data_IF_638280856318
#
_entry.id   IF_638280856318
#
_cell.length_a   1.000
_cell.length_b   1.000
_cell.length_c   1.000
_cell.angle_alpha   90.00
_cell.angle_beta   90.00
_cell.angle_gamma   90.00
#
_symmetry.space_group_name_H-M   'P 1'
#
loop_
_entity.id
_entity.type
_entity.pdbx_description
1 polymer ?
#
# COMPACT_ATOMS: atom_id res chain seq x y z
N UNK A 1 -13.62 7.33 -21.28
CA UNK A 1 -12.87 8.27 -19.95
C UNK A 1 -13.54 7.50 -18.88
N UNK A 2 -12.98 6.96 -17.70
CA UNK A 2 -13.60 6.66 -16.46
C UNK A 2 -14.22 7.49 -15.30
N UNK A 3 -15.50 7.52 -15.75
CA UNK A 3 -16.66 7.99 -14.98
C UNK A 3 -16.47 7.63 -13.66
N UNK A 4 -16.09 6.42 -13.20
CA UNK A 4 -16.48 5.35 -11.85
C UNK A 4 -15.10 6.34 -11.31
N UNK A 5 -14.29 6.91 -11.36
CA UNK A 5 -13.13 8.02 -10.58
C UNK A 5 -13.94 9.13 -9.88
N UNK A 6 -14.89 9.72 -10.10
CA UNK A 6 -15.68 10.92 -9.77
C UNK A 6 -16.77 10.30 -8.64
N UNK A 7 -16.99 9.05 -8.60
CA UNK A 7 -18.17 8.39 -7.66
C UNK A 7 -17.45 8.18 -6.70
N UNK A 8 -17.67 8.55 -5.49
CA UNK A 8 -17.33 7.96 -4.29
C UNK A 8 -17.43 6.48 -3.60
N UNK A 9 -16.38 5.63 -3.55
CA UNK A 9 -17.09 4.03 -3.74
C UNK A 9 -15.92 3.54 -2.77
N UNK A 10 -16.13 2.02 -1.97
CA UNK A 10 -14.98 1.43 -1.48
C UNK A 10 -13.91 0.95 -3.02
N UNK A 11 -12.71 1.46 -2.19
CA UNK A 11 -11.67 0.81 -3.12
C UNK A 11 -11.81 -0.70 -3.02
N UNK A 12 -11.81 -1.58 -4.13
CA UNK A 12 -11.47 -2.90 -4.34
C UNK A 12 -10.06 -2.97 -4.87
N UNK A 13 -9.35 -2.69 -3.87
CA UNK A 13 -7.76 -3.17 -4.46
C UNK A 13 -7.78 -4.22 -4.84
N UNK A 14 -6.38 -4.36 -5.77
CA UNK A 14 -5.91 -5.82 -6.81
C UNK A 14 -4.55 -5.48 -7.61
N UNK A 15 -3.83 -6.29 -7.82
CA UNK A 15 -2.40 -6.03 -8.35
C UNK A 15 -1.69 -5.53 -6.97
N UNK A 16 -1.59 -5.80 -5.81
CA UNK A 16 -1.84 -5.84 -4.31
C UNK A 16 0.22 -5.74 -4.66
N UNK A 17 1.00 -5.17 -4.66
CA UNK A 17 2.52 -5.67 -4.59
C UNK A 17 3.18 -4.80 -3.14
N UNK A 18 3.46 -6.02 -2.33
CA UNK A 18 4.27 -5.77 -0.93
C UNK A 18 5.53 -5.89 -1.31
N UNK A 19 6.52 -5.31 -0.81
CA UNK A 19 8.12 -5.11 -1.16
C UNK A 19 8.73 -4.86 0.79
N UNK A 20 9.56 -5.12 0.80
CA UNK A 20 10.17 -4.78 1.83
C UNK A 20 11.89 -4.22 1.65
N UNK A 21 12.16 -3.06 1.88
CA UNK A 21 13.34 -2.05 1.83
C UNK A 21 14.06 -1.89 3.09
N UNK A 22 15.56 -1.80 3.09
CA UNK A 22 15.73 -1.60 4.25
C UNK A 22 15.81 0.11 4.77
N UNK A 23 15.43 0.61 6.17
CA UNK A 23 15.13 1.80 6.44
C UNK A 23 16.54 1.72 7.70
N UNK A 24 16.57 3.42 7.00
CA UNK A 24 16.95 3.79 8.50
C UNK A 24 16.29 4.60 9.68
N UNK A 25 16.55 4.97 10.84
CA UNK A 25 15.65 5.03 11.43
C UNK A 25 16.63 6.84 11.71
N UNK A 26 16.04 8.22 11.97
CA UNK A 26 16.81 9.09 12.61
C UNK A 26 17.99 8.81 13.65
N UNK A 27 18.17 7.79 14.27
CA UNK A 27 18.79 7.61 15.57
C UNK A 27 19.97 6.84 15.17
N UNK A 28 19.58 6.46 13.50
CA UNK A 28 20.99 5.57 13.06
C UNK A 28 20.62 3.45 13.31
N UNK A 29 19.23 3.24 13.55
CA UNK A 29 18.46 1.83 13.47
C UNK A 29 18.61 1.57 12.34
N UNK A 30 19.02 0.64 11.71
CA UNK A 30 18.48 -0.18 10.25
C UNK A 30 17.13 -1.36 11.14
N UNK A 31 16.17 -1.38 9.84
CA UNK A 31 14.79 -2.24 10.06
C UNK A 31 14.58 -2.35 8.78
N UNK A 32 13.68 -3.27 8.59
CA UNK A 32 13.23 -3.63 7.05
C UNK A 32 11.65 -2.59 7.13
N UNK A 33 11.37 -1.92 6.33
CA UNK A 33 10.15 -1.24 6.42
C UNK A 33 9.15 -1.77 5.09
N UNK A 34 7.95 -1.70 5.01
CA UNK A 34 7.09 -2.62 3.75
C UNK A 34 6.72 -1.51 3.05
N UNK A 35 6.80 -1.90 2.00
CA UNK A 35 5.78 -0.84 0.81
C UNK A 35 4.79 -1.85 0.13
N UNK A 36 3.78 -0.71 -0.13
CA UNK A 36 2.64 -1.44 -0.50
C UNK A 36 1.80 -0.42 -1.43
N UNK A 37 2.32 -1.19 -3.26
CA UNK A 37 1.50 -0.59 -3.83
C UNK A 37 0.24 -1.24 -4.18
N UNK A 38 -1.01 -0.63 -4.97
CA UNK A 38 -2.05 -1.58 -5.13
C UNK A 38 -2.66 -0.44 -6.40
N UNK A 39 -4.11 -0.87 -7.13
CA UNK A 39 -4.25 -0.76 -7.78
C UNK A 39 -6.46 -0.43 -7.55
N UNK A 40 -6.66 0.36 -7.69
CA UNK A 40 -8.35 -0.38 -7.89
C UNK A 40 -9.23 -0.98 -8.74
N UNK A 41 -9.74 -1.82 -8.88
CA UNK A 41 -10.48 -2.08 -10.30
C UNK A 41 -11.41 -1.19 -10.26
N UNK A 42 -12.34 -0.70 -9.71
CA UNK A 42 -13.36 0.16 -10.20
C UNK A 42 -12.80 1.94 -10.74
N UNK A 43 -11.93 2.45 -10.48
CA UNK A 43 -11.38 3.80 -10.75
C UNK A 43 -10.40 3.36 -11.13
N UNK A 44 -9.37 2.23 -11.51
CA UNK A 44 -8.06 2.46 -11.32
C UNK A 44 -7.00 3.28 -10.53
N UNK A 45 -7.61 3.64 -9.63
CA UNK A 45 -6.41 4.72 -8.67
C UNK A 45 -5.79 3.69 -8.12
N UNK A 46 -4.26 4.12 -8.10
CA UNK A 46 -3.33 3.96 -7.51
C UNK A 46 -2.73 3.79 -6.24
N UNK A 47 -2.44 3.52 -5.28
CA UNK A 47 -2.59 3.69 -3.83
C UNK A 47 -0.43 3.40 -3.56
N UNK A 48 0.27 4.25 -2.90
CA UNK A 48 1.57 3.92 -2.25
C UNK A 48 1.42 4.19 -1.26
N UNK A 49 1.42 3.18 -0.42
CA UNK A 49 2.28 2.94 1.28
C UNK A 49 3.08 3.01 1.83
N UNK A 50 3.90 3.64 2.88
CA UNK A 50 4.72 3.00 3.43
C UNK A 50 4.58 2.90 4.78
N UNK A 51 5.18 1.39 5.48
CA UNK A 51 5.31 1.88 6.76
C UNK A 51 7.09 1.27 7.35
N UNK A 52 6.90 2.36 8.22
CA UNK A 52 8.47 2.12 8.50
C UNK A 52 8.61 1.01 9.51
N UNK A 53 8.49 -0.19 9.66
CA UNK A 53 8.68 -1.41 10.25
C UNK A 53 7.67 -2.51 9.47
N UNK A 54 8.41 -3.85 9.82
CA UNK A 54 8.34 -5.29 8.78
C UNK A 54 6.89 -5.29 9.50
N UNK A 55 5.47 -5.09 8.49
CA UNK A 55 4.92 -5.94 8.59
C UNK A 55 4.54 -7.59 7.60
N UNK A 56 3.47 -8.56 8.38
CA UNK A 56 3.01 -9.35 7.81
C UNK A 56 2.75 -9.22 6.34
N UNK A 57 2.13 -9.81 5.16
CA UNK A 57 1.17 -9.70 3.94
C UNK A 57 -0.12 -9.85 4.50
N UNK A 58 -0.46 -10.40 5.47
CA UNK A 58 -1.69 -10.94 6.00
C UNK A 58 -1.90 -9.12 6.77
N UNK A 59 -1.32 -8.88 7.49
CA UNK A 59 -1.46 -6.85 8.24
C UNK A 59 -1.81 -6.44 6.86
N UNK A 60 -0.93 -6.15 5.98
CA UNK A 60 0.00 -5.32 5.12
C UNK A 60 -1.79 -5.13 4.33
N UNK A 61 -2.29 -6.56 3.33
CA UNK A 61 -3.68 -6.82 2.85
C UNK A 61 -4.78 -6.15 3.83
N UNK A 62 -4.73 -6.60 5.27
CA UNK A 62 -5.80 -5.89 6.13
C UNK A 62 -6.31 -4.12 6.07
N UNK A 63 -4.98 -3.79 5.92
CA UNK A 63 -5.01 -2.11 5.99
C UNK A 63 -5.51 -1.57 5.04
N UNK A 64 -5.66 -2.03 3.88
CA UNK A 64 -5.81 -1.36 2.51
C UNK A 64 -7.61 -1.15 2.28
N UNK A 65 -8.26 -1.74 3.11
CA UNK A 65 -9.65 -1.69 3.35
C UNK A 65 -10.62 -2.58 2.84
#
# INVERSE_FOLDING_TARGET
>A
MRLLALIPHRHRWQDIIIERHGATAPNGRHYLSTYISARCSGCGKMIHRVYYRDISDRQARRWLG
#
